data_IF_711826620405
#
_entry.id   IF_711826620405
#
_cell.length_a   1.000
_cell.length_b   1.000
_cell.length_c   1.000
_cell.angle_alpha   90.00
_cell.angle_beta   90.00
_cell.angle_gamma   90.00
#
_symmetry.space_group_name_H-M   'P 1'
#
loop_
_entity.id
_entity.type
_entity.pdbx_description
1 polymer ?
#
# COMPACT_ATOMS: atom_id res chain seq x y z
N UNK A 1 26.03 -3.22 -6.29
CA UNK A 1 26.08 -2.06 -7.39
C UNK A 1 25.53 -0.97 -6.02
N UNK A 2 26.18 0.02 -6.42
CA UNK A 2 25.75 1.48 -5.32
C UNK A 2 24.38 1.68 -5.61
N UNK A 3 23.66 1.92 -4.80
CA UNK A 3 22.74 2.53 -4.75
C UNK A 3 22.30 4.20 -5.05
N UNK A 4 21.90 4.48 -6.20
CA UNK A 4 22.12 5.97 -6.23
C UNK A 4 21.09 6.68 -6.03
N UNK A 5 21.11 7.63 -4.98
CA UNK A 5 20.13 8.35 -4.32
C UNK A 5 19.53 9.12 -5.70
N UNK A 6 17.80 9.00 -5.17
CA UNK A 6 17.06 9.24 -6.69
C UNK A 6 17.08 10.93 -6.90
N UNK A 7 17.44 11.23 -8.08
CA UNK A 7 17.62 12.52 -8.54
C UNK A 7 15.99 12.96 -8.74
N UNK A 8 16.02 14.50 -8.98
CA UNK A 8 14.94 15.16 -9.16
C UNK A 8 14.24 14.95 -10.87
N UNK A 9 14.60 14.26 -11.63
CA UNK A 9 14.42 14.00 -13.01
C UNK A 9 14.18 12.52 -13.68
N UNK A 10 14.15 11.35 -12.12
CA UNK A 10 13.40 10.35 -12.31
C UNK A 10 11.98 9.80 -11.64
N UNK A 11 11.23 11.34 -10.94
CA UNK A 11 9.85 11.50 -10.85
C UNK A 11 8.98 11.94 -11.94
N UNK A 12 7.74 11.89 -12.24
CA UNK A 12 6.89 12.23 -13.11
C UNK A 12 5.37 12.81 -12.16
N UNK A 13 5.31 14.07 -12.56
CA UNK A 13 4.42 14.65 -11.96
C UNK A 13 3.39 14.55 -12.64
N UNK A 14 1.84 13.72 -12.92
CA UNK A 14 0.78 13.38 -14.03
C UNK A 14 0.11 14.75 -13.72
N UNK A 15 0.41 16.07 -14.48
CA UNK A 15 -0.23 17.54 -14.29
C UNK A 15 -1.52 17.11 -15.54
N UNK A 16 -1.70 16.18 -16.10
CA UNK A 16 -3.39 16.21 -17.13
C UNK A 16 -3.97 14.80 -16.40
N UNK A 17 -5.43 15.86 -16.33
CA UNK A 17 -6.55 14.87 -15.95
C UNK A 17 -7.15 13.49 -16.59
N UNK A 18 -6.42 13.47 -18.03
CA UNK A 18 -6.60 12.25 -18.80
C UNK A 18 -5.65 11.14 -18.49
N UNK A 19 -4.38 11.81 -18.33
CA UNK A 19 -3.41 10.64 -17.75
C UNK A 19 -2.73 10.31 -16.13
N UNK A 20 -3.79 11.06 -14.93
CA UNK A 20 -3.99 11.00 -13.74
C UNK A 20 -5.08 9.51 -14.43
N UNK A 21 -6.73 10.09 -14.49
CA UNK A 21 -7.47 8.96 -14.90
C UNK A 21 -7.13 7.79 -15.26
N UNK A 22 -6.22 7.84 -16.55
CA UNK A 22 -5.89 6.30 -17.01
C UNK A 22 -4.93 5.64 -15.90
N UNK A 23 -4.08 6.25 -15.42
CA UNK A 23 -3.28 5.96 -14.08
C UNK A 23 -4.09 4.66 -13.13
N UNK A 24 -4.77 5.81 -12.59
CA UNK A 24 -5.60 4.70 -11.60
C UNK A 24 -6.38 3.69 -11.90
N UNK A 25 -6.89 3.92 -13.15
CA UNK A 25 -7.89 2.61 -14.01
C UNK A 25 -7.38 1.85 -14.30
N UNK A 26 -5.81 1.60 -15.15
CA UNK A 26 -4.86 1.00 -15.13
C UNK A 26 -4.67 -0.04 -13.96
N UNK A 27 -4.05 0.71 -12.78
CA UNK A 27 -4.00 0.31 -11.57
C UNK A 27 -4.94 -0.67 -10.74
N UNK A 28 -6.41 -0.34 -11.11
CA UNK A 28 -7.40 -0.93 -10.25
C UNK A 28 -7.47 -2.29 -11.43
N UNK A 29 -7.50 -2.03 -13.08
CA UNK A 29 -7.70 -3.51 -13.47
C UNK A 29 -6.40 -4.12 -13.30
N UNK A 30 -5.28 -3.62 -12.73
CA UNK A 30 -4.18 -5.06 -12.29
C UNK A 30 -4.61 -5.39 -11.23
N UNK A 31 -4.83 -4.82 -9.64
CA UNK A 31 -5.39 -5.33 -8.87
C UNK A 31 -6.48 -6.35 -8.96
N UNK A 32 -6.87 -5.97 -9.66
CA UNK A 32 -8.59 -7.22 -10.09
C UNK A 32 -8.07 -8.19 -10.60
N UNK A 33 -6.79 -8.29 -10.64
CA UNK A 33 -6.17 -9.27 -11.31
C UNK A 33 -5.29 -10.14 -10.01
N UNK A 34 -4.64 -9.47 -9.72
CA UNK A 34 -3.91 -10.16 -8.44
C UNK A 34 -4.34 -11.37 -7.90
N UNK A 35 -5.68 -11.46 -7.32
CA UNK A 35 -5.81 -12.37 -6.62
C UNK A 35 -6.26 -13.99 -7.67
N UNK A 36 -6.28 -13.74 -9.12
CA UNK A 36 -5.97 -15.05 -9.48
C UNK A 36 -4.31 -15.28 -9.66
N UNK A 37 -3.38 -14.64 -9.60
CA UNK A 37 -1.96 -15.23 -9.63
C UNK A 37 -1.80 -15.64 -8.32
N UNK A 38 -2.40 -15.34 -7.01
CA UNK A 38 -2.65 -15.79 -5.68
C UNK A 38 -3.33 -16.96 -5.79
N UNK A 39 -4.04 -17.08 -6.32
CA UNK A 39 -4.40 -18.29 -6.82
C UNK A 39 -3.68 -19.57 -7.37
N UNK A 40 -3.07 -19.28 -8.28
CA UNK A 40 -1.78 -20.25 -9.22
C UNK A 40 -0.67 -20.44 -8.74
N UNK A 41 -0.27 -19.27 -7.60
CA UNK A 41 0.99 -19.20 -6.92
C UNK A 41 0.53 -20.31 -5.29
N UNK A 42 -1.11 -20.65 -5.19
CA UNK A 42 -0.94 -21.70 -4.75
C UNK A 42 -1.21 -23.11 -5.58
N UNK A 43 -1.42 -23.24 -6.05
CA UNK A 43 -1.41 -24.30 -7.03
C UNK A 43 -0.05 -25.04 -7.39
N UNK A 44 1.09 -24.05 -7.51
CA UNK A 44 2.41 -24.43 -7.56
C UNK A 44 3.10 -24.62 -6.50
N UNK A 45 2.31 -24.37 -4.99
CA UNK A 45 2.79 -24.92 -3.66
C UNK A 45 3.53 -23.47 -3.10
N UNK A 46 3.69 -22.28 -3.91
CA UNK A 46 4.87 -21.66 -3.34
C UNK A 46 4.25 -20.74 -1.91
N UNK A 47 2.73 -20.46 -1.70
CA UNK A 47 2.27 -19.86 -0.70
C UNK A 47 1.44 -20.62 -0.17
N UNK A 48 1.70 -20.87 1.48
CA UNK A 48 0.57 -21.46 2.31
C UNK A 48 -0.76 -20.58 2.04
N UNK A 49 -2.13 -21.39 2.51
CA UNK A 49 -3.45 -20.97 2.47
C UNK A 49 -3.63 -19.33 3.41
N UNK A 50 -2.95 -19.28 4.84
CA UNK A 50 -2.98 -17.89 5.45
C UNK A 50 -1.96 -17.39 4.63
N UNK A 51 -1.12 -17.38 4.20
CA UNK A 51 -0.31 -16.80 3.82
C UNK A 51 -1.28 -16.19 2.47
N UNK A 52 -1.98 -16.37 1.59
CA UNK A 52 -2.69 -16.53 0.52
C UNK A 52 -3.66 -14.95 1.24
N UNK A 53 -4.20 -15.49 2.13
CA UNK A 53 -4.86 -14.82 3.22
C UNK A 53 -4.62 -13.33 3.30
N UNK A 54 -3.66 -13.22 4.25
CA UNK A 54 -2.52 -12.35 4.41
C UNK A 54 -2.36 -11.39 3.26
N UNK A 55 -2.10 -11.87 1.52
CA UNK A 55 -1.35 -11.32 0.76
C UNK A 55 -2.60 -10.63 0.14
N UNK A 56 -3.63 -11.07 0.12
CA UNK A 56 -5.10 -11.01 -0.08
C UNK A 56 -5.57 -9.73 0.72
N UNK A 57 -5.24 -9.86 2.26
CA UNK A 57 -5.90 -8.66 2.88
C UNK A 57 -5.07 -6.93 2.34
N UNK A 58 -3.56 -7.53 2.46
CA UNK A 58 -3.31 -5.98 1.86
C UNK A 58 -2.77 -5.80 0.70
N UNK A 59 -3.30 -6.55 -0.40
CA UNK A 59 -3.97 -6.24 -1.69
C UNK A 59 -5.18 -5.63 -1.62
N UNK A 60 -5.79 -5.60 -0.75
CA UNK A 60 -7.01 -5.24 -0.97
C UNK A 60 -7.00 -3.45 -0.26
N UNK A 61 -6.12 -3.24 0.43
CA UNK A 61 -5.71 -1.96 1.49
C UNK A 61 -5.00 -1.19 0.49
N UNK A 62 -4.35 -2.17 -0.41
CA UNK A 62 -3.31 -0.57 -1.31
C UNK A 62 -4.53 -0.43 -2.13
N UNK A 63 -5.17 -1.15 -2.52
CA UNK A 63 -6.25 -0.92 -3.31
C UNK A 63 -7.20 0.15 -3.20
N UNK A 64 -7.27 0.62 -1.59
CA UNK A 64 -8.30 1.30 -0.87
C UNK A 64 -7.31 2.22 -1.13
N UNK A 65 -5.78 2.42 -0.75
CA UNK A 65 -5.10 3.69 -0.42
C UNK A 65 -5.03 4.08 -2.40
N UNK A 66 -4.82 3.39 -3.14
CA UNK A 66 -5.19 4.03 -4.91
C UNK A 66 -6.59 4.41 -5.16
N UNK A 67 -7.63 3.83 -4.81
CA UNK A 67 -8.96 4.85 -4.72
C UNK A 67 -8.96 5.79 -3.83
N UNK A 68 -8.49 5.77 -2.51
CA UNK A 68 -8.25 7.17 -2.18
C UNK A 68 -7.86 8.38 -2.90
N UNK A 69 -6.48 8.15 -2.90
CA UNK A 69 -5.76 8.73 -4.22
C UNK A 69 -6.23 9.25 -5.43
N UNK A 70 -6.97 8.36 -6.00
CA UNK A 70 -7.89 8.99 -7.14
C UNK A 70 -8.87 9.39 -7.11
N UNK A 71 -9.34 9.09 -5.77
CA UNK A 71 -10.47 10.67 -5.45
C UNK A 71 -9.72 12.11 -5.48
N UNK A 72 -8.72 11.95 -4.49
CA UNK A 72 -7.32 12.99 -4.51
C UNK A 72 -7.00 14.41 -5.34
N UNK A 73 -6.54 12.86 -6.88
CA UNK A 73 -6.50 13.91 -7.85
C UNK A 73 -7.42 13.66 -8.89
N UNK A 74 -8.61 13.39 -8.39
CA UNK A 74 -9.60 13.38 -9.81
C UNK A 74 -9.41 14.79 -10.48
N UNK A 75 -9.40 15.66 -10.23
CA UNK A 75 -9.54 17.07 -11.04
C UNK A 75 -8.19 17.83 -11.26
N UNK A 76 -6.82 17.10 -11.13
CA UNK A 76 -5.76 17.74 -11.71
C UNK A 76 -5.75 18.29 -13.13
N UNK A 77 -5.38 19.16 -12.83
CA UNK A 77 -5.07 19.93 -14.32
C UNK A 77 -6.60 20.92 -14.41
N UNK A 78 -7.63 21.17 -14.04
CA UNK A 78 -8.71 21.72 -13.99
C UNK A 78 -8.29 23.06 -12.99
N UNK A 79 -9.41 23.82 -13.62
CA UNK A 79 -9.77 25.36 -13.06
C UNK A 79 -10.44 25.12 -11.83
N UNK A 80 -9.98 24.50 -10.83
CA UNK A 80 -11.03 24.20 -9.54
C UNK A 80 -11.33 25.51 -8.59
N UNK A 81 -10.21 26.75 -8.46
CA UNK A 81 -10.39 28.01 -7.95
C UNK A 81 -8.86 27.73 -6.84
N UNK A 82 -8.91 26.16 -6.67
CA UNK A 82 -7.69 26.29 -6.48
C UNK A 82 -6.49 25.24 -7.08
N UNK A 83 -5.10 25.82 -7.22
CA UNK A 83 -4.34 24.58 -7.77
C UNK A 83 -4.55 23.20 -6.60
N UNK A 84 -4.69 22.20 -7.90
CA UNK A 84 -4.50 20.43 -7.05
C UNK A 84 -2.81 19.98 -7.54
N UNK A 85 -1.95 20.19 -6.82
CA UNK A 85 -0.82 19.71 -7.00
C UNK A 85 -1.08 18.52 -7.72
N UNK A 86 -0.36 17.97 -8.93
CA UNK A 86 -0.27 16.78 -9.73
C UNK A 86 0.43 15.72 -8.69
N UNK A 87 -0.02 14.15 -8.99
CA UNK A 87 0.27 13.06 -8.58
C UNK A 87 1.73 12.86 -8.66
N UNK A 88 2.74 12.85 -7.98
CA UNK A 88 4.56 12.48 -8.39
C UNK A 88 4.62 10.91 -8.40
N UNK A 89 4.69 10.20 -9.28
CA UNK A 89 5.05 9.04 -9.63
C UNK A 89 6.87 8.55 -9.30
N UNK A 90 7.51 7.52 -9.29
CA UNK A 90 8.47 7.09 -9.24
C UNK A 90 8.35 6.36 -11.14
N UNK A 91 9.37 6.91 -11.65
CA UNK A 91 8.74 6.31 -13.51
C UNK A 91 10.24 5.52 -14.03
N UNK A 92 11.06 5.53 -12.95
CA UNK A 92 12.14 5.10 -13.52
C UNK A 92 11.93 3.17 -13.22
N UNK A 93 11.89 3.35 -11.84
CA UNK A 93 11.63 1.56 -11.11
C UNK A 93 10.61 1.17 -10.54
N UNK A 94 9.78 1.77 -9.97
CA UNK A 94 7.86 1.26 -9.70
C UNK A 94 7.83 1.57 -9.92
N UNK A 95 6.71 2.70 -11.22
CA UNK A 95 5.74 3.13 -11.93
C UNK A 95 4.54 3.46 -10.18
N UNK A 96 4.74 3.26 -9.28
CA UNK A 96 4.05 4.03 -8.01
C UNK A 96 3.88 5.28 -7.88
N UNK A 97 2.91 5.80 -7.04
CA UNK A 97 3.01 6.92 -6.21
C UNK A 97 4.52 7.30 -5.56
N UNK A 98 5.08 8.08 -5.25
CA UNK A 98 6.02 8.14 -4.29
C UNK A 98 6.09 7.81 -3.09
N UNK A 99 6.91 7.66 -2.14
CA UNK A 99 7.09 7.98 -1.05
C UNK A 99 6.17 8.45 0.20
N UNK A 100 6.44 9.98 -0.42
CA UNK A 100 6.21 11.58 -0.32
C UNK A 100 4.40 11.07 0.05
N UNK A 101 3.91 10.62 -1.07
CA UNK A 101 2.66 10.83 -1.39
C UNK A 101 1.82 10.27 -0.09
N UNK A 102 2.30 9.17 0.57
CA UNK A 102 1.57 8.16 1.61
C UNK A 102 2.10 8.88 2.43
N UNK A 103 2.82 9.66 3.19
CA UNK A 103 3.08 10.24 4.27
C UNK A 103 2.26 11.94 3.96
N UNK A 104 2.15 12.09 3.01
CA UNK A 104 0.86 13.61 2.99
C UNK A 104 -0.22 12.59 3.41
N UNK A 105 -0.78 11.60 2.64
CA UNK A 105 -2.11 11.04 3.31
C UNK A 105 -2.48 10.36 4.39
N UNK A 106 -1.33 10.14 5.17
CA UNK A 106 -1.37 9.61 6.84
C UNK A 106 -1.59 10.85 7.61
N UNK A 107 -1.25 12.06 7.39
CA UNK A 107 -1.09 13.56 7.86
C UNK A 107 -3.17 14.03 7.40
N UNK A 108 -2.93 13.75 6.06
CA UNK A 108 -4.75 14.11 5.85
C UNK A 108 -5.76 13.25 6.40
N UNK A 109 -5.05 12.23 6.79
CA UNK A 109 -6.05 11.18 7.52
C UNK A 109 -6.23 11.06 9.20
N UNK A 110 -5.42 11.80 9.86
CA UNK A 110 -5.24 12.25 11.18
C UNK A 110 -6.47 13.73 11.59
N UNK A 111 -7.04 14.56 9.88
CA UNK A 111 -7.25 15.56 9.94
C UNK A 111 -8.91 15.56 9.02
N UNK A 112 -8.93 13.77 8.84
CA UNK A 112 -10.67 13.79 7.92
C UNK A 112 -11.65 13.68 8.89
N UNK A 113 -11.88 13.38 10.01
CA UNK A 113 -13.13 13.51 10.53
C UNK A 113 -13.62 15.06 10.53
N UNK A 114 -12.64 15.93 10.98
CA UNK A 114 -12.25 17.14 11.35
C UNK A 114 -13.32 17.69 9.99
N UNK A 115 -12.64 17.16 8.93
CA UNK A 115 -12.74 18.14 7.74
C UNK A 115 -14.12 17.59 6.84
N UNK A 116 -14.73 16.15 7.51
CA UNK A 116 -15.82 15.28 6.96
C UNK A 116 -16.90 16.40 7.84
N UNK A 117 -16.75 16.97 9.04
CA UNK A 117 -18.00 17.15 9.81
C UNK A 117 -18.51 18.68 9.08
N UNK A 118 -17.71 19.52 8.85
CA UNK A 118 -17.27 20.65 8.08
C UNK A 118 -17.83 20.48 6.78
N UNK A 119 -17.80 19.45 5.78
CA UNK A 119 -18.48 19.11 4.35
C UNK A 119 -19.89 18.87 4.01
N UNK A 120 -20.11 19.41 3.38
CA UNK A 120 -21.71 18.98 2.95
C UNK A 120 -21.63 17.33 2.54
N UNK A 121 -22.85 16.83 2.98
CA UNK A 121 -22.87 15.35 2.69
C UNK A 121 -22.58 15.05 1.16
N UNK A 122 -22.05 13.96 0.75
CA UNK A 122 -22.10 13.93 -0.76
C UNK A 122 -23.35 13.40 -1.35
N UNK A 123 -24.75 13.34 -1.25
CA UNK A 123 -25.89 13.47 -1.92
C UNK A 123 -25.98 14.95 -1.76
N UNK A 124 -25.50 15.85 -1.07
CA UNK A 124 -26.06 17.19 -0.82
C UNK A 124 -24.95 18.04 -1.91
N UNK A 125 -24.17 17.58 -2.20
CA UNK A 125 -23.20 17.82 -3.18
C UNK A 125 -23.55 17.14 -4.78
N UNK A 126 -24.46 16.29 -4.84
CA UNK A 126 -24.40 15.41 -6.50
C UNK A 126 -26.08 16.38 -6.58
N UNK A 127 -26.92 16.77 -5.47
CA UNK A 127 -28.12 17.61 -6.12
C UNK A 127 -28.06 18.98 -5.90
N UNK A 128 -27.23 19.98 -5.52
CA UNK A 128 -25.70 21.10 -5.91
C UNK A 128 -25.93 21.09 -7.42
N UNK A 129 -25.18 20.12 -7.63
CA UNK A 129 -24.26 19.84 -9.05
C UNK A 129 -25.35 20.12 -10.31
N UNK A 130 -26.43 18.87 -10.22
CA UNK A 130 -27.42 18.82 -11.13
C UNK A 130 -28.49 20.22 -11.04
N UNK A 131 -28.88 21.07 -9.90
CA UNK A 131 -29.36 22.26 -9.92
C UNK A 131 -28.63 23.27 -10.66
N UNK A 132 -27.07 23.49 -10.60
CA UNK A 132 -26.10 23.89 -11.36
C UNK A 132 -26.58 24.30 -12.68
N UNK A 133 -26.47 22.54 -13.21
CA UNK A 133 -26.57 22.41 -14.60
C UNK A 133 -27.34 22.99 -14.96
N UNK A 134 -28.70 22.53 -14.13
CA UNK A 134 -30.30 22.80 -15.11
C UNK A 134 -30.41 24.07 -15.16
N UNK A 135 -30.09 25.03 -14.03
CA UNK A 135 -30.25 26.12 -13.88
C UNK A 135 -29.45 27.43 -14.68
N UNK A 136 -28.01 26.58 -14.65
CA UNK A 136 -27.11 27.59 -15.03
C UNK A 136 -26.52 27.01 -15.92
N UNK A 137 -26.67 25.87 -16.95
CA UNK A 137 -25.74 25.01 -17.78
C UNK A 137 -24.29 25.19 -18.02
N UNK A 138 -23.69 25.08 -16.57
CA UNK A 138 -22.39 25.23 -17.01
C UNK A 138 -22.08 23.88 -15.88
N UNK A 139 -20.39 23.89 -16.06
CA UNK A 139 -19.69 22.55 -15.58
C UNK A 139 -19.61 22.66 -14.01
N UNK A 140 -20.09 22.03 -13.30
CA UNK A 140 -20.00 22.91 -11.77
C UNK A 140 -18.87 21.77 -11.07
N UNK A 141 -17.44 22.60 -11.55
CA UNK A 141 -16.12 22.31 -11.63
C UNK A 141 -15.77 22.15 -9.73
N UNK A 142 -15.99 23.19 -9.50
CA UNK A 142 -15.78 24.24 -7.71
C UNK A 142 -17.05 22.57 -6.82
N UNK A 143 -17.69 22.41 -7.26
CA UNK A 143 -18.79 21.10 -6.28
C UNK A 143 -18.61 20.02 -6.63
N UNK A 144 -17.76 20.07 -7.91
CA UNK A 144 -17.11 18.19 -8.50
C UNK A 144 -15.94 17.89 -7.59
N UNK A 145 -15.01 19.62 -7.66
CA UNK A 145 -13.61 19.53 -6.67
C UNK A 145 -14.14 18.86 -5.09
N UNK A 146 -15.30 19.54 -4.78
CA UNK A 146 -15.86 20.02 -2.80
C UNK A 146 -16.40 18.20 -3.03
N UNK A 147 -16.84 17.23 -3.79
CA UNK A 147 -16.87 15.85 -3.58
C UNK A 147 -15.98 15.02 -3.90
N UNK A 148 -15.28 15.30 -4.78
CA UNK A 148 -13.67 14.26 -4.49
C UNK A 148 -12.99 14.83 -3.33
N UNK A 149 -12.88 15.77 -2.58
CA UNK A 149 -12.13 15.91 -1.25
C UNK A 149 -12.93 14.88 -0.53
N UNK A 150 -14.45 15.29 -0.38
CA UNK A 150 -14.96 14.36 0.54
C UNK A 150 -14.86 13.21 0.33
N UNK A 151 -15.02 12.68 -1.00
CA UNK A 151 -14.95 11.45 -0.96
C UNK A 151 -13.74 10.74 -0.27
N UNK A 152 -12.36 11.47 -0.78
CA UNK A 152 -11.21 11.51 -0.11
C UNK A 152 -11.29 11.20 1.20
N UNK A 153 -11.58 11.73 1.74
CA UNK A 153 -12.04 11.94 3.28
C UNK A 153 -12.70 10.74 3.95
N UNK A 154 -13.87 10.64 3.31
CA UNK A 154 -14.57 9.54 3.59
C UNK A 154 -13.66 7.71 3.59
N UNK A 155 -12.94 7.92 2.38
CA UNK A 155 -11.87 6.71 2.30
C UNK A 155 -10.78 6.53 3.32
N UNK A 156 -10.53 8.04 3.42
CA UNK A 156 -8.94 7.81 4.90
C UNK A 156 -9.81 7.66 6.11
N UNK A 157 -10.97 7.93 6.23
CA UNK A 157 -11.48 7.63 7.54
C UNK A 157 -12.40 6.39 7.86
N UNK A 158 -12.97 5.69 6.33
CA UNK A 158 -13.17 3.95 6.76
C UNK A 158 -11.57 3.56 7.17
N UNK A 159 -10.36 3.82 6.74
CA UNK A 159 -9.46 3.26 7.00
C UNK A 159 -9.16 2.12 6.25
N UNK A 160 -8.52 1.02 7.11
CA UNK A 160 -7.95 -0.53 5.94
C UNK A 160 -7.24 0.29 4.40
N UNK A 161 -6.39 1.36 5.14
CA UNK A 161 -5.63 1.40 3.88
C UNK A 161 -3.77 0.94 4.33
N UNK A 162 -3.23 0.93 2.97
CA UNK A 162 -1.88 0.24 3.03
C UNK A 162 -0.97 1.63 3.61
N UNK A 163 -0.13 1.56 4.52
CA UNK A 163 0.69 2.79 4.87
C UNK A 163 2.17 2.89 4.28
N UNK A 164 2.68 4.09 5.10
CA UNK A 164 4.22 3.48 4.89
C UNK A 164 4.89 2.86 5.21
N UNK A 165 3.95 2.21 6.76
CA UNK A 165 4.47 1.33 7.89
C UNK A 165 2.58 0.76 8.35
N UNK A 166 2.42 -0.36 7.77
CA UNK A 166 1.54 -1.18 8.21
C UNK A 166 2.03 -2.19 9.63
N UNK A 167 1.48 -2.15 10.92
CA UNK A 167 2.03 -2.64 12.13
C UNK A 167 2.22 -4.57 11.69
N UNK A 168 3.12 -5.02 12.47
CA UNK A 168 3.39 -6.47 12.34
C UNK A 168 1.49 -6.92 13.42
N UNK A 169 1.25 -8.10 13.03
CA UNK A 169 0.35 -9.06 13.26
C UNK A 169 0.59 -10.31 13.21
N UNK A 170 0.05 -11.33 14.07
CA UNK A 170 0.51 -12.64 14.19
C UNK A 170 -0.95 -13.67 14.39
N UNK A 171 -0.84 -14.80 13.21
CA UNK A 171 -1.98 -15.95 13.08
C UNK A 171 -0.72 -16.63 13.99
N UNK A 172 -2.01 -17.55 15.03
CA UNK A 172 -1.41 -19.10 15.10
C UNK A 172 -2.09 -19.85 13.89
N UNK A 173 -0.58 -20.49 13.82
CA UNK A 173 -0.72 -21.68 12.41
C UNK A 173 -1.08 -23.12 13.65
N UNK A 174 -2.52 -23.42 13.29
CA UNK A 174 -2.71 -24.70 13.66
C UNK A 174 -3.06 -25.43 12.48
N UNK A 175 -1.84 -26.82 13.07
CA UNK A 175 -2.10 -28.13 12.14
C UNK A 175 -1.33 -27.74 10.92
N UNK A 176 0.15 -28.41 11.84
CA UNK A 176 0.83 -28.83 10.28
C UNK A 176 2.13 -29.74 11.41
N UNK A 177 2.02 -31.19 11.65
CA UNK A 177 3.08 -31.62 12.46
C UNK A 177 3.11 -31.25 13.56
N UNK A 178 1.88 -30.54 14.31
CA UNK A 178 2.08 -30.34 15.94
C UNK A 178 1.80 -31.89 16.67
N UNK A 179 2.99 -32.24 16.78
CA UNK A 179 3.50 -33.44 17.55
C UNK A 179 4.63 -32.87 18.53
N UNK A 180 4.94 -31.91 18.66
CA UNK A 180 6.04 -31.05 19.40
C UNK A 180 5.38 -29.40 20.19
N UNK A 181 5.70 -29.44 21.34
CA UNK A 181 4.98 -28.77 22.82
C UNK A 181 5.57 -26.92 22.36
N UNK A 182 5.48 -26.86 21.43
CA UNK A 182 6.09 -25.44 20.85
C UNK A 182 4.65 -24.73 19.58
N UNK A 183 4.10 -23.43 20.25
CA UNK A 183 3.57 -22.97 19.03
C UNK A 183 3.82 -22.25 17.98
N UNK A 184 3.82 -22.29 16.75
CA UNK A 184 4.20 -21.85 15.95
C UNK A 184 3.27 -20.78 15.30
N UNK A 185 4.19 -19.79 15.00
CA UNK A 185 3.01 -18.34 14.57
C UNK A 185 3.58 -17.62 13.34
N UNK A 186 2.77 -17.18 12.76
CA UNK A 186 2.97 -16.50 11.66
C UNK A 186 2.68 -14.77 11.84
N UNK A 187 3.75 -14.44 11.78
CA UNK A 187 3.84 -12.74 12.09
C UNK A 187 4.00 -12.42 10.16
N UNK A 188 3.41 -11.08 10.09
CA UNK A 188 3.29 -10.04 9.01
C UNK A 188 3.39 -9.23 9.35
N UNK A 189 4.11 -8.52 8.47
CA UNK A 189 3.63 -6.99 8.51
C UNK A 189 3.87 -6.26 6.90
N UNK A 190 4.12 -4.77 7.28
CA UNK A 190 4.72 -4.46 5.47
C UNK A 190 4.98 -2.98 5.44
N UNK A 191 5.84 -2.88 4.77
CA UNK A 191 6.14 -1.02 4.61
C UNK A 191 6.11 -1.18 3.11
N UNK A 192 5.89 0.30 3.17
CA UNK A 192 5.91 1.10 1.86
C UNK A 192 7.69 1.41 1.65
N UNK A 193 8.47 0.48 0.96
CA UNK A 193 10.00 0.88 0.90
C UNK A 193 10.81 2.10 0.55
N UNK A 194 10.90 3.43 0.79
CA UNK A 194 10.93 4.42 0.55
C UNK A 194 12.48 4.37 -0.49
N UNK A 195 13.50 2.79 -0.59
CA UNK A 195 14.43 3.19 -0.83
C UNK A 195 14.48 2.11 -2.69
N UNK A 196 13.27 1.48 -2.92
CA UNK A 196 12.79 0.78 -3.99
C UNK A 196 11.90 1.20 -4.44
N UNK A 197 10.52 2.53 -3.83
CA UNK A 197 9.78 2.54 -3.79
C UNK A 197 8.68 1.84 -4.61
N UNK A 198 7.92 0.49 -3.93
CA UNK A 198 7.50 -0.28 -3.65
C UNK A 198 7.06 -0.77 -2.23
N UNK A 199 5.82 -1.26 -2.22
CA UNK A 199 5.00 -2.05 -1.16
C UNK A 199 5.55 -3.26 -0.89
N UNK A 200 5.79 -3.54 0.32
CA UNK A 200 6.88 -5.06 0.67
C UNK A 200 6.25 -5.47 1.85
N UNK A 201 6.18 -6.67 1.55
CA UNK A 201 4.95 -7.80 2.70
C UNK A 201 5.82 -8.67 2.99
N UNK A 202 6.22 -8.67 4.50
CA UNK A 202 7.25 -9.39 5.26
C UNK A 202 6.40 -10.92 6.11
N UNK A 203 6.99 -12.02 5.58
CA UNK A 203 6.10 -13.21 6.42
C UNK A 203 7.25 -13.79 6.85
N UNK A 204 6.78 -14.24 8.10
CA UNK A 204 8.17 -14.51 9.09
C UNK A 204 7.23 -15.70 9.82
N UNK A 205 7.62 -17.15 9.79
CA UNK A 205 7.10 -18.12 10.54
C UNK A 205 8.21 -18.10 11.31
N UNK A 206 8.02 -18.55 12.65
CA UNK A 206 8.83 -19.10 13.94
C UNK A 206 7.83 -19.79 14.95
N UNK A 207 9.01 -20.62 15.83
CA UNK A 207 8.60 -21.49 16.88
C UNK A 207 8.17 -20.41 18.28
N UNK A 208 7.52 -20.35 19.23
CA UNK A 208 7.48 -19.29 20.46
C UNK A 208 7.80 -20.92 21.66
N UNK A 209 8.57 -20.97 22.47
CA UNK A 209 9.11 -21.40 23.63
C UNK A 209 9.19 -20.88 25.00
N UNK A 210 7.75 -19.89 25.10
CA UNK A 210 7.86 -19.35 26.03
C UNK A 210 6.76 -19.73 26.74
N UNK A 211 6.78 -19.21 27.86
CA UNK A 211 5.80 -19.94 28.93
C UNK A 211 4.38 -19.39 28.88
N UNK A 212 4.25 -18.07 28.69
CA UNK A 212 3.19 -17.44 28.16
C UNK A 212 3.01 -17.23 26.71
N UNK A 213 1.70 -17.93 26.14
CA UNK A 213 1.76 -17.65 24.36
C UNK A 213 1.94 -16.02 24.24
N UNK A 214 3.04 -15.64 22.39
CA UNK A 214 3.10 -14.04 22.62
C UNK A 214 2.20 -13.35 22.21
N UNK A 215 1.33 -13.57 21.83
CA UNK A 215 -0.06 -12.82 21.27
C UNK A 215 -0.93 -12.79 22.79
N UNK A 216 -0.94 -13.25 23.94
CA UNK A 216 -1.08 -13.02 25.46
C UNK A 216 -0.40 -11.81 25.89
N UNK A 217 1.20 -12.08 25.82
CA UNK A 217 2.39 -11.48 26.38
C UNK A 217 2.08 -10.01 26.02
N UNK A 218 1.49 -8.85 27.20
CA UNK A 218 1.24 -7.52 26.97
C UNK A 218 2.86 -7.10 26.93
N UNK A 219 3.83 -7.58 26.85
CA UNK A 219 5.53 -7.14 27.15
C UNK A 219 5.50 -7.70 25.86
N UNK A 220 6.29 -8.87 25.87
CA UNK A 220 7.15 -8.92 24.56
C UNK A 220 6.08 -9.13 23.43
N UNK A 221 4.76 -8.93 22.88
CA UNK A 221 4.21 -8.78 21.56
C UNK A 221 4.86 -7.51 21.55
N UNK A 222 4.41 -6.15 22.08
CA UNK A 222 4.76 -5.03 21.60
C UNK A 222 6.31 -4.76 21.51
N UNK A 223 7.00 -5.06 22.30
CA UNK A 223 8.57 -5.25 21.84
C UNK A 223 9.20 -5.81 20.46
N UNK A 224 8.51 -7.05 20.19
CA UNK A 224 8.35 -7.60 18.94
C UNK A 224 7.99 -6.28 18.00
N UNK A 225 6.88 -5.98 17.93
CA UNK A 225 6.54 -5.44 16.97
C UNK A 225 7.29 -4.08 16.47
N UNK A 226 7.81 -3.17 18.05
CA UNK A 226 8.87 -2.30 17.84
C UNK A 226 10.46 -2.76 17.09
N UNK A 227 10.40 -3.99 17.75
CA UNK A 227 11.76 -4.73 16.72
C UNK A 227 11.55 -4.62 15.50
N UNK A 228 10.24 -5.33 14.69
CA UNK A 228 10.44 -5.58 13.42
C UNK A 228 10.33 -4.06 12.65
N UNK A 229 9.22 -3.22 13.13
CA UNK A 229 9.34 -1.84 12.41
C UNK A 229 10.37 -1.78 12.36
N UNK A 230 11.32 -1.16 13.34
CA UNK A 230 12.51 -0.52 13.24
C UNK A 230 13.94 -1.11 12.62
N UNK A 231 13.20 -2.53 11.91
CA UNK A 231 14.39 -3.13 11.08
C UNK A 231 14.02 -3.19 9.73
N UNK A 232 12.46 -2.82 9.68
CA UNK A 232 11.89 -3.09 8.29
C UNK A 232 11.90 -1.89 7.11
N UNK A 233 12.63 -1.03 7.49
CA UNK A 233 13.15 0.73 7.14
C UNK A 233 14.34 0.33 6.31
N UNK A 234 15.09 -0.30 5.74
CA UNK A 234 16.09 -0.17 4.93
C UNK A 234 17.01 -0.93 4.40
N UNK A 235 15.84 -1.75 3.64
CA UNK A 235 16.04 -2.77 2.55
C UNK A 235 17.59 -3.65 3.03
N UNK A 236 17.13 -4.23 4.42
CA UNK A 236 18.14 -5.15 4.98
C UNK A 236 18.09 -6.58 4.41
N UNK A 237 19.27 -7.15 4.26
CA UNK A 237 19.35 -8.44 3.92
C UNK A 237 18.32 -9.44 5.33
N UNK A 238 17.62 -10.33 4.20
CA UNK A 238 16.50 -10.76 5.26
C UNK A 238 17.40 -12.00 6.40
N UNK A 239 18.83 -12.64 5.96
CA UNK A 239 19.15 -13.31 7.13
C UNK A 239 20.05 -12.26 8.68
N UNK A 240 20.05 -10.91 7.94
CA UNK A 240 20.00 -9.64 9.19
C UNK A 240 18.82 -9.57 10.12
N UNK A 241 18.08 -9.37 9.48
CA UNK A 241 16.45 -9.66 10.32
C UNK A 241 16.48 -10.88 10.89
N UNK A 242 16.45 -11.54 10.37
CA UNK A 242 16.38 -13.35 10.82
C UNK A 242 17.04 -13.38 12.10
N UNK A 243 18.66 -13.18 12.31
CA UNK A 243 19.64 -13.44 13.06
C UNK A 243 19.51 -12.05 14.41
N UNK A 244 18.63 -11.32 13.50
CA UNK A 244 18.63 -9.80 14.45
C UNK A 244 17.42 -10.19 15.85
N UNK A 245 16.31 -10.91 14.93
CA UNK A 245 15.53 -11.26 15.82
C UNK A 245 15.69 -12.20 16.88
N UNK A 246 16.11 -13.36 16.21
CA UNK A 246 16.36 -14.52 17.16
C UNK A 246 17.87 -14.05 18.24
N UNK A 247 18.46 -13.31 17.93
CA UNK A 247 19.63 -12.86 19.21
C UNK A 247 19.00 -12.19 19.99
N UNK A 248 17.61 -11.27 19.37
CA UNK A 248 17.07 -10.21 21.04
C UNK A 248 16.09 -10.84 21.20
N UNK A 249 15.14 -12.08 21.19
CA UNK A 249 14.19 -12.59 21.91
C UNK A 249 14.45 -14.08 21.89
N UNK A 250 15.19 -14.72 23.03
CA UNK A 250 15.18 -15.77 23.48
C UNK A 250 14.66 -16.87 23.60
N UNK A 251 13.29 -16.51 23.50
CA UNK A 251 12.09 -17.64 23.28
C UNK A 251 11.37 -17.48 21.80
N UNK A 252 11.92 -17.11 21.28
CA UNK A 252 11.32 -17.03 19.70
C UNK A 252 12.13 -17.16 18.68
N UNK A 253 12.02 -18.20 17.74
CA UNK A 253 12.65 -18.78 17.07
C UNK A 253 12.08 -18.56 15.93
N UNK A 254 12.91 -17.62 14.27
CA UNK A 254 12.49 -17.73 13.44
C UNK A 254 12.75 -19.26 12.73
N UNK A 255 11.69 -19.69 11.56
CA UNK A 255 12.18 -20.88 10.99
C UNK A 255 12.04 -20.22 9.19
N UNK A 256 11.36 -19.26 8.80
CA UNK A 256 11.29 -19.21 7.10
C UNK A 256 10.80 -17.19 8.06
N UNK A 257 11.55 -16.82 6.64
CA UNK A 257 11.41 -15.63 6.68
C UNK A 257 11.29 -14.93 5.47
N UNK A 258 10.48 -14.37 4.79
CA UNK A 258 10.17 -13.97 3.00
C UNK A 258 9.59 -12.38 3.12
N UNK A 259 9.83 -12.07 2.33
CA UNK A 259 9.97 -10.83 1.65
C UNK A 259 9.44 -10.75 0.25
N UNK A 260 8.04 -10.45 -0.15
CA UNK A 260 7.46 -10.05 -1.42
C UNK A 260 7.18 -8.91 -1.57
N UNK A 261 7.79 -8.53 -2.85
CA UNK A 261 7.76 -6.66 -3.16
C UNK A 261 6.28 -6.95 -4.44
N UNK A 262 5.53 -6.13 -4.25
CA UNK A 262 4.41 -5.95 -4.89
C UNK A 262 4.43 -5.11 -6.05
N UNK A 263 4.80 -5.27 -7.40
CA UNK A 263 5.12 -4.44 -8.79
C UNK A 263 6.95 -5.17 -8.93
N UNK A 264 7.17 -4.68 -9.70
CA UNK A 264 6.38 -2.76 -10.09
C UNK A 264 5.67 -2.70 -11.32
N UNK A 265 4.99 -1.98 -11.19
CA UNK A 265 4.12 -1.37 -12.39
C UNK A 265 5.02 -1.01 -13.49
N UNK A 266 5.08 -2.19 -14.70
CA UNK A 266 5.61 -1.82 -15.84
C UNK A 266 4.50 -1.27 -16.79
N UNK A 267 4.28 -0.39 -17.20
CA UNK A 267 3.15 0.12 -18.54
C UNK A 267 4.42 1.64 -19.20
N UNK A 268 4.35 1.02 -20.61
CA UNK A 268 4.80 2.12 -21.55
C UNK A 268 4.41 3.29 -21.39
N UNK A 269 3.57 3.77 -21.17
CA UNK A 269 3.25 5.50 -20.49
C UNK A 269 3.50 6.20 -19.51
N UNK A 270 3.98 5.03 -18.64
CA UNK A 270 4.35 5.74 -17.07
C UNK A 270 5.69 5.45 -16.57
N UNK A 271 6.33 4.48 -17.22
CA UNK A 271 7.65 4.14 -16.65
C UNK A 271 9.04 4.31 -17.89
N UNK A 272 9.94 4.22 -17.54
CA UNK A 272 11.24 4.40 -18.62
C UNK A 272 11.40 3.57 -18.45
N UNK A 273 11.65 2.20 -19.10
CA UNK A 273 12.36 1.33 -18.87
C UNK A 273 14.19 1.21 -20.36
N UNK A 274 14.46 0.10 -19.38
CA UNK A 274 15.93 -0.21 -20.12
C UNK A 274 15.83 -1.71 -20.35
N UNK A 275 16.64 -1.87 -21.89
CA UNK A 275 16.88 -3.28 -21.75
C UNK A 275 15.69 -4.30 -22.00
N UNK A 276 15.76 -5.98 -22.49
CA UNK A 276 14.69 -6.39 -23.19
C UNK A 276 13.50 -6.36 -22.89
N UNK A 277 13.01 -5.78 -21.67
CA UNK A 277 11.94 -5.95 -21.44
C UNK A 277 10.62 -4.72 -22.10
N UNK A 278 11.44 -3.26 -22.37
CA UNK A 278 10.87 -2.26 -22.96
C UNK A 278 10.79 -2.59 -24.49
N UNK A 279 11.50 -3.44 -24.96
CA UNK A 279 11.23 -4.12 -26.31
C UNK A 279 9.19 -4.77 -26.22
N UNK A 280 9.05 -5.75 -25.15
CA UNK A 280 8.18 -6.76 -25.79
C UNK A 280 6.56 -5.76 -24.65
N UNK A 281 7.39 -4.93 -24.35
CA UNK A 281 6.36 -3.74 -23.94
C UNK A 281 5.95 -3.07 -24.64
N UNK A 282 6.81 -1.72 -25.80
CA UNK A 282 6.17 -1.11 -26.30
C UNK A 282 5.32 -1.99 -27.67
N UNK A 283 5.45 -3.53 -27.88
CA UNK A 283 4.50 -3.45 -29.01
C UNK A 283 3.00 -4.60 -28.67
N UNK A 284 3.05 -4.27 -27.36
CA UNK A 284 1.92 -4.51 -26.55
C UNK A 284 0.66 -3.43 -26.11
#
# INVERSE_FOLDING_TARGET
>A
MASRAPTAEDHKALRDLRASRRYFATFRQILDHLPRVAADMRARNQLSEPEIEILATYLTQLGHTFHALSMKYLLVGRDTGRPVPPLTLDTQDSGFPVFNELLIMANDAQQAATHLDNMPGAETLKRQMVDQIVAERDIPTRLQFALAQRLYYQELARGELFWAQNDPRAIELYGRGNTGTRSRLLIHWAVYDSQVNLPTIYLMELEDSGRTPLLRDTRRWPEVQAHLMGQALGGLKLLTIAKGFDDSFDDLHPKSLRRLHLGPLYAHGYTRQSGPLHEVLSEA
#
